data_IF_971136885350
#
_entry.id   IF_971136885350
#
_cell.length_a   1.000
_cell.length_b   1.000
_cell.length_c   1.000
_cell.angle_alpha   90.00
_cell.angle_beta   90.00
_cell.angle_gamma   90.00
#
_symmetry.space_group_name_H-M   'P 1'
#
loop_
_entity.id
_entity.type
_entity.pdbx_description
1 polymer ?
#
# COMPACT_ATOMS: atom_id res chain seq x y z
N UNK A 1 -6.21 -29.66 32.03
CA UNK A 1 -5.47 -29.13 30.97
C UNK A 1 -4.66 -27.62 30.75
N UNK A 2 -3.79 -27.22 31.33
CA UNK A 2 -3.21 -25.85 30.88
C UNK A 2 -2.42 -25.60 29.95
N UNK A 3 -2.86 -24.86 28.99
CA UNK A 3 -2.03 -24.73 27.85
C UNK A 3 -1.80 -23.36 27.67
N UNK A 4 0.00 -23.94 27.85
CA UNK A 4 1.20 -22.85 28.35
C UNK A 4 1.14 -22.17 26.63
N UNK A 5 0.41 -21.21 27.07
CA UNK A 5 0.80 -19.79 26.01
C UNK A 5 2.14 -19.15 26.04
N UNK A 6 3.17 -19.80 25.71
CA UNK A 6 4.69 -19.02 25.74
C UNK A 6 4.68 -18.06 24.90
N UNK A 7 4.01 -16.61 25.20
CA UNK A 7 4.48 -15.40 24.62
C UNK A 7 5.53 -15.44 23.52
N UNK A 8 6.09 -16.07 22.88
CA UNK A 8 7.48 -15.75 21.78
C UNK A 8 7.58 -14.11 22.07
N UNK A 9 7.93 -13.15 23.33
CA UNK A 9 9.06 -12.27 22.91
C UNK A 9 10.43 -12.89 23.09
N UNK A 10 10.65 -13.35 22.45
CA UNK A 10 12.58 -13.22 21.82
C UNK A 10 12.54 -11.98 21.07
N UNK A 11 12.86 -11.22 21.67
CA UNK A 11 13.88 -10.41 20.51
C UNK A 11 14.86 -10.76 19.82
N UNK A 12 14.46 -10.42 18.29
CA UNK A 12 15.65 -11.03 17.43
C UNK A 12 16.28 -9.89 17.10
N UNK A 13 17.56 -9.86 17.19
CA UNK A 13 17.99 -8.77 17.16
C UNK A 13 18.38 -9.29 15.75
N UNK A 14 18.31 -7.81 15.60
CA UNK A 14 18.20 -7.32 13.59
C UNK A 14 19.43 -8.33 13.00
N UNK A 15 19.16 -9.08 12.45
CA UNK A 15 20.50 -9.77 11.22
C UNK A 15 19.31 -8.93 9.78
N UNK A 16 19.80 -7.90 9.73
CA UNK A 16 19.97 -7.10 8.53
C UNK A 16 21.40 -7.58 8.06
N UNK A 17 21.63 -8.20 6.82
CA UNK A 17 23.17 -7.93 6.53
C UNK A 17 23.20 -6.46 6.58
N UNK A 18 24.04 -5.97 7.08
CA UNK A 18 24.32 -4.54 7.26
C UNK A 18 24.17 -3.69 5.51
N UNK A 19 23.25 -3.59 5.33
CA UNK A 19 23.15 -2.80 4.46
C UNK A 19 24.33 -2.09 4.09
N UNK A 20 25.63 -2.12 3.04
CA UNK A 20 26.07 -1.66 2.96
C UNK A 20 26.12 -0.32 2.22
N UNK A 21 25.33 0.66 2.56
CA UNK A 21 24.90 2.01 2.01
C UNK A 21 25.65 2.57 0.82
N UNK A 22 26.73 2.45 0.52
CA UNK A 22 28.21 2.99 0.26
C UNK A 22 27.87 2.29 -1.13
N UNK A 23 27.62 0.51 -1.22
CA UNK A 23 27.52 -0.03 -2.27
C UNK A 23 26.04 -0.37 -2.54
N UNK A 24 25.06 0.20 -1.97
CA UNK A 24 23.56 -0.12 -2.15
C UNK A 24 23.08 1.34 -3.44
N UNK A 25 22.42 0.23 -4.43
CA UNK A 25 21.32 1.50 -5.13
C UNK A 25 19.76 0.96 -4.41
N UNK A 26 19.23 2.07 -4.33
CA UNK A 26 17.98 1.91 -4.27
C UNK A 26 17.04 2.41 -5.55
N UNK A 27 16.79 1.51 -6.17
CA UNK A 27 15.50 1.97 -6.75
C UNK A 27 13.83 2.23 -6.57
N UNK A 28 13.60 3.36 -6.97
CA UNK A 28 11.99 3.81 -6.33
C UNK A 28 11.09 3.34 -7.57
N UNK A 29 10.59 2.77 -7.92
CA UNK A 29 9.53 2.90 -9.00
C UNK A 29 7.77 3.03 -8.13
N UNK A 30 7.91 2.99 -7.01
CA UNK A 30 6.39 3.30 -6.63
C UNK A 30 6.42 4.05 -5.37
N UNK A 31 5.44 4.73 -5.19
CA UNK A 31 5.25 5.38 -3.77
C UNK A 31 5.56 4.66 -2.55
N UNK A 32 5.18 3.34 -2.40
CA UNK A 32 5.77 2.48 -1.27
C UNK A 32 7.15 2.29 -0.91
N UNK A 33 7.36 2.46 -2.47
CA UNK A 33 8.96 1.93 -2.31
C UNK A 33 9.73 3.40 -1.61
N UNK A 34 9.01 4.90 -2.55
CA UNK A 34 9.50 5.61 -1.71
C UNK A 34 9.51 5.72 -0.31
N UNK A 35 8.47 5.27 0.32
CA UNK A 35 8.19 5.70 1.85
C UNK A 35 8.96 4.16 2.26
N UNK A 36 9.61 3.08 1.95
CA UNK A 36 10.45 2.24 2.58
C UNK A 36 11.13 2.82 2.54
N UNK A 37 11.99 3.08 1.30
CA UNK A 37 13.11 3.85 1.20
C UNK A 37 13.40 5.03 2.42
N UNK A 38 12.32 5.61 2.19
CA UNK A 38 12.46 7.44 3.38
C UNK A 38 12.48 6.59 5.13
N UNK A 39 12.27 5.15 5.22
CA UNK A 39 12.46 4.61 6.94
C UNK A 39 13.61 4.18 6.90
N UNK A 40 14.27 3.53 5.46
CA UNK A 40 15.18 2.90 5.95
C UNK A 40 16.37 3.55 5.57
N UNK A 41 16.73 4.77 5.02
CA UNK A 41 17.91 5.87 4.72
C UNK A 41 17.51 6.93 5.89
N UNK A 42 16.82 6.97 6.55
CA UNK A 42 16.71 7.73 8.08
C UNK A 42 18.09 7.82 8.20
N UNK A 43 18.77 8.91 8.57
CA UNK A 43 19.94 9.55 8.72
C UNK A 43 21.24 9.04 8.03
N UNK A 44 20.94 8.27 7.02
CA UNK A 44 22.12 7.47 5.95
C UNK A 44 21.68 8.44 4.71
N UNK A 45 23.25 8.52 4.16
CA UNK A 45 23.16 8.87 2.64
C UNK A 45 23.40 7.76 1.78
N UNK A 46 22.46 7.95 1.01
CA UNK A 46 22.21 6.54 -0.13
C UNK A 46 22.44 7.15 -1.63
N UNK A 47 22.53 6.33 -2.18
CA UNK A 47 22.61 6.19 -3.88
C UNK A 47 20.92 6.03 -4.31
N UNK A 48 20.76 6.42 -5.56
CA UNK A 48 19.13 6.09 -5.98
C UNK A 48 19.14 6.30 -7.21
N UNK A 49 17.77 6.00 -7.63
CA UNK A 49 17.33 5.94 -8.86
C UNK A 49 15.84 5.97 -8.83
N UNK A 50 15.39 6.95 -9.55
CA UNK A 50 14.05 7.30 -9.86
C UNK A 50 13.36 6.28 -11.01
N UNK A 51 12.79 5.06 -11.26
CA UNK A 51 12.26 4.75 -12.04
C UNK A 51 11.38 5.42 -12.40
N UNK A 52 11.14 6.52 -13.18
CA UNK A 52 9.27 6.45 -13.84
C UNK A 52 8.97 6.00 -15.42
N UNK A 53 7.70 4.88 -14.56
CA UNK A 53 7.36 4.45 -15.62
C UNK A 53 6.42 5.43 -16.71
N UNK A 54 6.51 5.01 -18.34
CA UNK A 54 5.60 5.80 -19.00
C UNK A 54 4.47 5.32 -19.08
N UNK A 55 3.42 5.98 -18.03
CA UNK A 55 2.63 5.61 -18.21
C UNK A 55 1.25 6.87 -18.60
N UNK A 56 0.79 6.42 -20.22
CA UNK A 56 0.08 7.83 -20.76
C UNK A 56 -1.39 8.26 -19.87
N UNK A 57 -1.75 7.81 -19.37
CA UNK A 57 -2.65 8.45 -18.97
C UNK A 57 -2.56 8.56 -17.11
N UNK A 58 -1.72 8.36 -16.81
CA UNK A 58 -1.16 9.28 -15.27
C UNK A 58 -0.32 10.66 -15.57
N UNK A 59 -0.63 11.69 -15.36
CA UNK A 59 -0.02 12.66 -15.24
C UNK A 59 1.06 13.58 -14.17
N UNK A 60 1.05 12.35 -12.95
CA UNK A 60 1.71 12.88 -11.64
C UNK A 60 2.74 13.24 -12.17
N UNK A 61 3.61 13.71 -11.87
CA UNK A 61 5.19 13.66 -11.56
C UNK A 61 5.63 13.21 -10.47
N UNK A 62 5.97 12.02 -10.63
CA UNK A 62 6.61 11.30 -9.95
C UNK A 62 8.01 11.24 -9.59
N UNK A 63 8.77 12.63 -10.48
CA UNK A 63 9.86 12.79 -9.73
C UNK A 63 9.33 13.95 -8.52
N UNK A 64 8.53 14.66 -8.77
CA UNK A 64 8.12 15.43 -7.73
C UNK A 64 7.32 15.10 -6.62
N UNK A 65 6.81 13.81 -6.72
CA UNK A 65 6.02 13.16 -5.42
C UNK A 65 7.36 12.36 -4.66
N UNK A 66 8.32 11.76 -5.28
CA UNK A 66 9.56 10.96 -4.84
C UNK A 66 10.26 11.84 -3.80
N UNK A 67 10.61 13.17 -4.59
CA UNK A 67 11.26 14.46 -3.76
C UNK A 67 10.78 14.64 -2.74
N UNK A 68 9.36 15.10 -2.84
CA UNK A 68 8.29 15.31 -1.81
C UNK A 68 8.26 14.21 -0.57
N UNK A 69 8.29 12.97 -1.00
CA UNK A 69 8.33 11.81 0.32
C UNK A 69 9.66 11.55 1.10
N UNK A 70 10.74 11.64 -0.12
CA UNK A 70 12.24 11.75 0.56
C UNK A 70 12.81 13.04 0.76
N UNK A 71 12.35 13.85 0.96
CA UNK A 71 12.79 15.12 1.41
C UNK A 71 13.84 15.32 2.45
N UNK A 72 13.95 14.39 3.63
CA UNK A 72 14.45 14.51 4.78
C UNK A 72 15.54 13.30 4.40
N UNK A 73 16.08 12.54 3.06
CA UNK A 73 16.75 11.93 2.69
C UNK A 73 17.94 12.56 2.10
N UNK A 74 19.68 11.78 2.74
CA UNK A 74 21.01 12.62 1.90
C UNK A 74 21.21 11.59 0.59
N UNK A 75 21.36 11.93 -0.83
CA UNK A 75 21.63 11.29 -1.81
C UNK A 75 22.95 11.58 -2.00
N UNK A 76 23.65 10.33 -2.17
CA UNK A 76 25.17 10.46 -2.27
C UNK A 76 25.32 10.59 -3.98
N UNK A 77 24.32 9.70 -4.86
CA UNK A 77 23.69 10.26 -6.23
C UNK A 77 22.26 9.84 -6.49
N UNK A 78 21.44 10.44 -7.27
CA UNK A 78 20.12 10.84 -7.54
C UNK A 78 20.17 10.71 -9.47
N UNK A 79 19.43 9.43 -9.59
CA UNK A 79 19.61 9.68 -10.95
C UNK A 79 18.18 9.50 -11.43
N UNK A 80 17.74 9.70 -12.64
CA UNK A 80 15.84 9.68 -12.86
C UNK A 80 15.82 8.63 -14.34
N UNK A 81 15.56 7.65 -14.05
CA UNK A 81 15.25 6.77 -15.56
C UNK A 81 13.85 6.36 -15.92
N UNK A 82 13.23 6.96 -17.23
CA UNK A 82 12.43 6.32 -17.59
C UNK A 82 12.45 5.47 -18.39
N UNK A 83 12.12 4.58 -17.76
CA UNK A 83 11.37 3.16 -18.88
C UNK A 83 9.75 3.26 -19.36
N UNK A 84 9.57 2.18 -20.12
CA UNK A 84 8.32 1.68 -20.72
C UNK A 84 7.57 0.99 -20.08
N UNK A 85 6.03 1.11 -19.75
CA UNK A 85 5.40 0.51 -18.94
C UNK A 85 5.40 -1.12 -19.20
N UNK A 86 5.56 -2.07 -18.33
CA UNK A 86 5.45 -3.34 -19.00
C UNK A 86 4.27 -3.89 -19.30
N UNK A 87 3.14 -3.54 -18.93
CA UNK A 87 1.49 -4.00 -18.95
C UNK A 87 0.93 -3.22 -20.04
N UNK A 88 1.42 -2.07 -21.16
CA UNK A 88 0.72 -1.56 -21.92
C UNK A 88 0.13 -2.32 -22.96
N UNK A 89 0.47 -3.42 -22.90
CA UNK A 89 -0.08 -4.01 -24.33
C UNK A 89 -0.41 -5.57 -23.72
N UNK A 90 -1.14 -6.13 -22.74
CA UNK A 90 -1.46 -7.57 -22.08
C UNK A 90 -1.92 -8.56 -23.28
N UNK A 91 -1.22 -9.69 -24.02
CA UNK A 91 -1.15 -10.44 -24.76
C UNK A 91 -2.76 -11.13 -23.79
N UNK A 92 -3.09 -11.67 -25.22
CA UNK A 92 -4.40 -12.75 -24.34
C UNK A 92 -3.86 -14.11 -24.56
N UNK A 93 -2.58 -14.57 -24.64
CA UNK A 93 -2.05 -15.83 -24.19
C UNK A 93 -0.97 -15.96 -23.37
N UNK A 94 -0.82 -16.91 -22.75
CA UNK A 94 0.48 -16.95 -21.92
C UNK A 94 1.81 -17.05 -22.68
N UNK A 95 1.54 -17.79 -23.64
CA UNK A 95 3.00 -17.49 -24.71
C UNK A 95 3.46 -16.29 -24.75
N UNK A 96 2.40 -15.61 -25.09
CA UNK A 96 2.62 -14.05 -25.71
C UNK A 96 2.95 -13.01 -24.60
N UNK A 97 2.77 -13.53 -23.95
CA UNK A 97 2.89 -12.64 -22.33
C UNK A 97 4.58 -13.03 -21.89
N UNK A 98 4.68 -14.54 -21.87
CA UNK A 98 6.49 -14.49 -21.63
C UNK A 98 7.38 -13.90 -22.61
N UNK A 99 7.00 -14.00 -24.18
CA UNK A 99 7.15 -13.27 -25.33
C UNK A 99 8.22 -12.22 -24.65
N UNK A 100 6.82 -11.59 -24.71
CA UNK A 100 6.63 -10.00 -24.61
C UNK A 100 7.41 -9.30 -23.19
N UNK A 101 7.64 -10.29 -22.28
CA UNK A 101 8.48 -9.88 -21.07
C UNK A 101 10.18 -10.13 -21.22
N UNK A 102 10.54 -11.38 -22.38
CA UNK A 102 11.65 -11.23 -22.82
C UNK A 102 12.12 -9.94 -23.52
N UNK A 103 11.36 -10.05 -24.22
CA UNK A 103 11.42 -8.71 -25.34
C UNK A 103 11.88 -7.10 -24.37
N UNK A 104 10.64 -7.03 -23.51
CA UNK A 104 10.72 -5.59 -22.67
C UNK A 104 11.92 -5.91 -21.90
N UNK A 105 12.04 -7.11 -20.98
CA UNK A 105 13.48 -7.29 -20.35
C UNK A 105 14.79 -6.96 -20.99
N UNK A 106 14.76 -7.33 -22.22
CA UNK A 106 16.07 -6.86 -22.96
C UNK A 106 16.21 -5.77 -23.56
N UNK A 107 15.06 -5.25 -23.76
CA UNK A 107 15.09 -3.64 -24.58
C UNK A 107 15.20 -2.87 -23.26
N UNK A 108 14.94 -2.43 -22.00
CA UNK A 108 15.44 -1.78 -20.83
C UNK A 108 16.44 -1.96 -21.07
N UNK A 109 16.88 -3.26 -20.37
CA UNK A 109 18.37 -3.88 -20.20
C UNK A 109 19.09 -3.45 -21.16
N UNK A 110 19.01 -3.37 -22.35
CA UNK A 110 20.38 -2.44 -23.84
C UNK A 110 20.10 -1.15 -23.15
N UNK A 111 19.36 -0.59 -22.78
CA UNK A 111 19.18 0.97 -22.40
C UNK A 111 19.85 1.45 -20.88
N UNK A 112 19.70 0.57 -20.17
CA UNK A 112 19.76 0.66 -18.64
C UNK A 112 20.08 -0.82 -18.43
N UNK A 113 21.64 -0.74 -18.28
CA UNK A 113 22.33 -1.86 -17.66
C UNK A 113 22.58 -1.47 -16.14
N UNK A 114 22.35 -2.28 -15.11
CA UNK A 114 22.82 -1.99 -13.76
C UNK A 114 24.32 -2.57 -13.84
N UNK A 115 25.07 -2.02 -12.82
CA UNK A 115 26.38 -2.17 -12.17
C UNK A 115 25.99 -3.63 -11.26
N UNK A 116 27.01 -4.76 -11.69
CA UNK A 116 26.95 -5.89 -11.17
C UNK A 116 27.61 -6.12 -9.96
N UNK A 117 28.36 -5.01 -9.73
CA UNK A 117 29.48 -5.08 -8.34
C UNK A 117 28.50 -4.85 -7.00
N UNK A 118 27.34 -3.97 -7.58
CA UNK A 118 26.37 -3.46 -6.65
C UNK A 118 25.23 -4.37 -6.10
N UNK A 119 24.77 -4.07 -4.89
CA UNK A 119 23.19 -4.47 -4.63
C UNK A 119 22.04 -3.58 -4.94
N UNK A 120 21.55 -4.24 -5.27
CA UNK A 120 19.96 -2.79 -5.53
C UNK A 120 18.71 -3.69 -4.74
N UNK A 121 17.68 -2.54 -4.01
CA UNK A 121 17.05 -3.02 -3.07
C UNK A 121 15.78 -1.94 -3.44
N UNK A 122 14.96 -2.91 -3.97
CA UNK A 122 13.76 -2.73 -5.14
C UNK A 122 12.26 -3.20 -4.21
N UNK A 123 11.36 -2.62 -5.39
CA UNK A 123 9.85 -3.27 -5.26
C UNK A 123 10.22 -4.66 -5.79
N UNK A 124 9.36 -5.88 -6.54
CA UNK A 124 9.04 -7.39 -7.17
C UNK A 124 8.41 -6.44 -8.49
N UNK A 125 8.08 -5.06 -8.54
CA UNK A 125 7.76 -5.02 -9.64
C UNK A 125 8.64 -3.67 -10.74
N UNK A 126 9.66 -3.39 -10.33
CA UNK A 126 10.76 -2.88 -10.93
C UNK A 126 11.15 -2.82 -12.09
N UNK A 127 11.17 -2.30 -13.39
CA UNK A 127 11.33 -2.85 -14.73
C UNK A 127 12.57 -2.82 -14.49
N UNK A 128 13.41 -2.00 -14.31
CA UNK A 128 14.93 -1.80 -13.95
C UNK A 128 15.52 -3.46 -13.31
N UNK A 129 15.02 -3.73 -12.24
CA UNK A 129 15.53 -5.23 -11.55
C UNK A 129 15.18 -6.19 -12.11
N UNK A 130 13.73 -6.44 -12.88
CA UNK A 130 13.25 -7.46 -13.78
C UNK A 130 13.86 -7.45 -14.90
N UNK A 131 14.86 -6.54 -15.52
CA UNK A 131 15.77 -6.51 -16.90
C UNK A 131 17.04 -7.16 -16.98
N UNK A 132 17.50 -6.83 -15.19
CA UNK A 132 18.90 -6.87 -14.76
C UNK A 132 18.73 -8.14 -13.72
N UNK A 133 17.89 -8.69 -13.62
CA UNK A 133 17.68 -9.70 -12.78
C UNK A 133 19.12 -11.40 -12.44
N UNK A 134 19.63 -11.16 -13.36
CA UNK A 134 20.56 -12.31 -13.43
C UNK A 134 21.74 -11.93 -13.25
N UNK A 135 22.17 -10.47 -13.16
CA UNK A 135 23.74 -9.61 -12.94
C UNK A 135 23.70 -9.00 -11.97
N UNK A 136 22.60 -8.59 -10.88
CA UNK A 136 22.79 -8.15 -10.08
C UNK A 136 22.37 -8.52 -9.00
N UNK A 137 22.63 -8.15 -7.35
CA UNK A 137 22.28 -8.91 -6.36
C UNK A 137 20.93 -8.27 -6.28
N UNK A 138 20.11 -8.60 -5.66
CA UNK A 138 18.81 -7.78 -5.11
C UNK A 138 18.44 -7.80 -3.63
N UNK A 139 17.42 -7.30 -3.40
CA UNK A 139 16.90 -7.33 -1.72
C UNK A 139 15.51 -6.85 -2.46
N UNK A 140 14.21 -7.46 -2.22
CA UNK A 140 13.02 -7.00 -2.47
C UNK A 140 12.91 -6.63 -1.67
N UNK A 141 11.84 -5.49 -1.76
CA UNK A 141 10.69 -4.66 -0.87
C UNK A 141 9.13 -5.11 -1.07
N UNK A 142 8.78 -5.44 -0.16
CA UNK A 142 7.33 -6.44 -0.23
C UNK A 142 6.18 -5.46 0.09
N UNK A 143 5.04 -4.76 -0.76
CA UNK A 143 4.21 -3.82 0.05
C UNK A 143 2.84 -4.11 0.04
N UNK A 144 2.31 -5.82 -0.01
CA UNK A 144 1.37 -5.93 0.19
C UNK A 144 0.47 -7.35 0.74
N UNK A 145 -0.50 -6.93 1.23
CA UNK A 145 -1.24 -8.13 2.45
C UNK A 145 -1.24 -9.14 1.50
N UNK A 146 -1.79 -9.55 0.18
CA UNK A 146 -1.51 -10.47 -0.63
C UNK A 146 -0.44 -11.07 -0.98
N UNK A 147 0.89 -10.78 -0.13
CA UNK A 147 2.34 -11.82 0.12
C UNK A 147 1.99 -12.20 1.64
N UNK A 148 1.79 -11.51 2.27
CA UNK A 148 1.39 -12.09 3.78
C UNK A 148 0.39 -13.34 3.66
N UNK A 149 -0.86 -13.00 2.82
CA UNK A 149 -1.59 -14.32 2.54
C UNK A 149 -1.01 -15.54 2.07
N UNK A 150 -0.42 -14.89 1.06
CA UNK A 150 0.02 -16.13 0.48
C UNK A 150 1.28 -16.92 0.64
N UNK A 151 2.47 -15.93 1.90
CA UNK A 151 3.06 -16.71 2.51
C UNK A 151 2.85 -17.58 3.94
N UNK A 152 1.60 -16.93 3.89
CA UNK A 152 0.92 -17.66 5.47
C UNK A 152 0.18 -18.61 5.27
N UNK A 153 -0.02 -18.96 3.77
CA UNK A 153 -1.01 -20.12 3.59
C UNK A 153 -1.49 -21.49 4.01
N UNK A 154 -0.36 -21.97 4.33
CA UNK A 154 0.24 -22.79 5.28
C UNK A 154 -1.07 -22.73 6.42
N UNK A 155 -0.90 -21.72 7.32
CA UNK A 155 -0.82 -21.92 8.26
C UNK A 155 -2.50 -21.57 8.41
N UNK A 156 -3.07 -21.00 7.22
CA UNK A 156 -4.43 -19.92 7.83
C UNK A 156 -5.15 -21.61 7.03
N UNK A 157 -4.85 -22.35 5.51
CA UNK A 157 -5.29 -23.25 4.99
C UNK A 157 -5.63 -25.12 5.58
N UNK A 158 -4.41 -25.09 6.28
CA UNK A 158 -3.77 -26.04 6.89
C UNK A 158 -2.96 -27.19 5.60
N UNK A 159 -2.50 -27.82 6.43
CA UNK A 159 -1.06 -27.99 5.82
C UNK A 159 -1.13 -29.15 4.73
N UNK A 160 -2.07 -28.82 4.10
CA UNK A 160 -2.62 -29.88 2.68
C UNK A 160 -1.66 -30.17 1.47
N UNK A 161 -1.63 -30.84 0.80
CA UNK A 161 -0.26 -31.19 0.33
C UNK A 161 -0.48 -30.29 -1.85
N UNK A 162 -2.06 -29.75 -1.76
CA UNK A 162 -2.21 -28.80 -2.28
C UNK A 162 -1.45 -27.42 -2.63
N UNK A 163 -2.02 -27.37 -0.94
CA UNK A 163 -1.36 -25.62 -0.76
C UNK A 163 0.23 -25.94 -0.76
N UNK A 164 0.96 -26.91 -0.32
CA UNK A 164 2.26 -26.61 -0.13
C UNK A 164 2.69 -26.60 -1.89
N UNK A 165 2.20 -27.67 -2.42
CA UNK A 165 2.45 -27.68 -4.10
C UNK A 165 2.41 -26.00 -4.55
N UNK A 166 1.05 -25.27 -4.39
CA UNK A 166 0.52 -23.74 -4.84
C UNK A 166 2.39 -22.75 -4.17
N UNK A 167 2.65 -23.30 -2.90
CA UNK A 167 3.85 -22.43 -2.23
C UNK A 167 5.10 -23.12 -3.27
N UNK A 168 5.44 -24.16 -3.29
CA UNK A 168 6.40 -24.62 -3.87
C UNK A 168 6.42 -24.14 -5.49
N UNK A 169 5.73 -24.01 -5.94
CA UNK A 169 5.56 -23.53 -7.68
C UNK A 169 5.68 -21.72 -7.01
N UNK A 170 5.11 -21.35 -6.48
CA UNK A 170 5.08 -19.69 -5.90
C UNK A 170 6.76 -19.76 -5.36
N UNK A 171 7.34 -19.64 -4.85
CA UNK A 171 8.93 -19.81 -4.64
C UNK A 171 9.84 -20.00 -5.98
N UNK A 172 9.25 -21.04 -6.68
CA UNK A 172 9.94 -21.92 -7.68
C UNK A 172 10.18 -20.79 -8.78
N UNK A 173 9.31 -20.33 -8.83
CA UNK A 173 8.52 -19.01 -9.86
C UNK A 173 9.53 -17.32 -9.56
N UNK A 174 9.35 -16.93 -8.10
CA UNK A 174 10.00 -15.73 -7.71
C UNK A 174 11.53 -15.97 -7.56
N UNK A 175 11.74 -17.44 -7.50
CA UNK A 175 13.32 -17.54 -7.81
C UNK A 175 13.51 -17.44 -9.30
N UNK A 176 12.93 -17.88 -9.85
CA UNK A 176 13.34 -17.38 -11.52
C UNK A 176 13.21 -16.40 -12.03
N UNK A 177 12.28 -15.89 -11.35
CA UNK A 177 11.97 -13.61 -11.51
C UNK A 177 12.87 -13.09 -10.96
N UNK A 178 13.76 -13.31 -9.86
CA UNK A 178 14.70 -12.95 -8.99
C UNK A 178 15.42 -13.87 -8.64
N UNK A 179 16.75 -14.48 -9.38
CA UNK A 179 17.51 -15.62 -8.99
C UNK A 179 18.60 -15.24 -8.17
N UNK A 180 18.83 -13.96 -7.76
CA UNK A 180 20.10 -13.17 -6.93
C UNK A 180 19.61 -12.69 -5.83
N UNK A 181 18.23 -12.76 -5.86
CA UNK A 181 17.29 -11.94 -4.41
C UNK A 181 17.89 -12.77 -2.94
N UNK A 182 18.50 -11.57 -2.12
CA UNK A 182 17.99 -12.10 -0.71
C UNK A 182 16.77 -11.87 -0.54
N UNK A 183 16.38 -12.54 1.00
CA UNK A 183 15.23 -12.14 1.83
C UNK A 183 14.26 -10.91 1.67
N UNK A 184 13.27 -11.03 1.86
CA UNK A 184 12.40 -9.77 1.72
C UNK A 184 12.40 -8.63 2.76
N UNK A 185 12.14 -6.96 2.30
CA UNK A 185 11.97 -6.06 3.78
C UNK A 185 10.04 -6.15 3.16
N UNK A 186 9.63 -5.97 4.27
CA UNK A 186 8.15 -6.17 4.30
C UNK A 186 7.92 -4.62 5.02
N UNK A 187 6.78 -3.92 4.47
CA UNK A 187 6.29 -2.31 5.51
C UNK A 187 4.52 -3.25 5.80
N UNK A 188 4.61 -4.28 5.63
CA UNK A 188 3.85 -5.12 6.56
C UNK A 188 4.32 -6.13 8.00
N UNK A 189 3.56 -5.91 8.90
CA UNK A 189 3.97 -6.81 9.95
C UNK A 189 3.95 -8.27 9.83
N UNK A 190 4.82 -8.83 9.30
CA UNK A 190 5.27 -10.27 8.73
C UNK A 190 5.98 -10.81 9.14
N UNK A 191 5.35 -12.21 9.91
CA UNK A 191 6.29 -12.94 10.79
C UNK A 191 6.54 -14.34 10.32
N UNK A 192 6.26 -14.60 9.03
CA UNK A 192 7.03 -15.81 8.10
C UNK A 192 8.95 -15.30 8.20
N UNK A 193 9.71 -16.91 7.97
CA UNK A 193 11.09 -16.66 8.13
C UNK A 193 11.81 -16.14 7.18
N UNK A 194 10.93 -16.00 5.89
CA UNK A 194 11.48 -15.44 4.88
C UNK A 194 12.10 -13.83 4.92
N UNK A 195 10.98 -13.35 5.59
CA UNK A 195 10.79 -11.95 6.28
C UNK A 195 12.11 -11.45 6.93
N UNK A 196 13.23 -10.81 6.12
CA UNK A 196 14.23 -10.75 7.19
C UNK A 196 13.60 -8.74 7.91
N UNK A 197 13.39 -8.24 7.53
CA UNK A 197 12.98 -6.53 8.09
C UNK A 197 11.51 -6.16 7.90
N UNK A 198 10.75 -5.75 8.57
CA UNK A 198 9.32 -5.10 8.60
C UNK A 198 9.93 -4.10 9.14
N UNK A 199 9.05 -2.90 8.05
CA UNK A 199 9.76 -1.55 8.62
C UNK A 199 9.09 -1.20 9.31
N UNK A 200 9.07 -0.08 10.31
CA UNK A 200 8.17 0.93 11.50
C UNK A 200 7.76 2.17 10.26
N UNK A 201 5.87 2.09 9.98
CA UNK A 201 5.56 3.63 9.63
C UNK A 201 5.96 4.63 10.47
N UNK A 202 6.37 4.51 12.04
CA UNK A 202 6.04 5.50 12.82
C UNK A 202 8.07 6.23 13.08
N UNK A 203 8.51 5.57 11.89
CA UNK A 203 10.15 5.28 11.74
C UNK A 203 9.75 6.78 10.32
N UNK A 204 9.07 6.84 10.02
CA UNK A 204 8.98 7.78 8.36
C UNK A 204 9.09 8.91 9.13
N UNK A 205 10.10 10.25 8.30
CA UNK A 205 10.37 11.41 8.17
C UNK A 205 10.63 11.70 6.71
N UNK A 206 9.98 12.77 6.47
CA UNK A 206 9.79 14.07 5.61
C UNK A 206 9.32 14.77 5.81
N UNK A 207 10.09 16.13 5.48
CA UNK A 207 10.09 17.24 5.83
C UNK A 207 8.77 18.53 5.60
N UNK A 208 9.08 17.37 3.93
CA UNK A 208 8.14 18.16 2.74
C UNK A 208 6.60 17.86 3.74
N UNK A 209 6.42 16.79 3.42
CA UNK A 209 5.21 15.89 4.22
C UNK A 209 4.54 16.68 5.20
N UNK A 210 5.57 16.99 6.43
CA UNK A 210 5.31 17.44 7.35
C UNK A 210 4.65 18.62 7.47
N UNK A 211 5.47 19.62 6.63
CA UNK A 211 5.12 20.98 6.40
C UNK A 211 3.84 21.10 5.65
N UNK A 212 3.73 20.29 4.61
CA UNK A 212 2.16 20.42 3.61
C UNK A 212 0.83 20.36 4.81
N UNK A 213 0.64 19.56 6.13
CA UNK A 213 0.08 18.87 6.82
C UNK A 213 -0.57 20.02 7.96
N UNK A 214 -0.51 21.92 7.73
CA UNK A 214 -0.33 22.60 8.37
C UNK A 214 -2.22 22.84 8.56
N UNK A 215 -2.16 23.21 7.57
CA UNK A 215 -3.61 23.57 7.13
C UNK A 215 -4.45 22.62 7.69
N UNK A 216 -4.26 21.12 7.48
CA UNK A 216 -5.39 19.80 7.74
C UNK A 216 -5.21 19.68 8.94
N UNK A 217 -3.77 19.97 9.70
CA UNK A 217 -3.59 19.95 11.55
C UNK A 217 -4.35 20.94 12.25
N UNK A 218 -4.98 22.04 11.33
CA UNK A 218 -5.07 23.09 12.22
C UNK A 218 -6.77 22.61 12.22
N UNK A 219 -7.22 22.53 11.11
CA UNK A 219 -9.05 22.21 10.83
C UNK A 219 -9.05 20.80 12.06
N UNK A 220 -8.03 20.00 12.20
CA UNK A 220 -8.29 18.66 13.21
C UNK A 220 -8.70 19.20 14.26
N UNK A 221 -7.94 20.15 14.73
CA UNK A 221 -8.15 20.76 16.56
C UNK A 221 -9.33 21.67 16.62
N UNK A 222 -10.32 21.31 15.58
CA UNK A 222 -11.74 22.08 15.99
C UNK A 222 -12.44 20.88 16.17
N UNK A 223 -12.05 19.79 15.95
CA UNK A 223 -13.05 18.90 16.31
C UNK A 223 -12.99 18.03 17.46
N UNK A 224 -14.02 17.06 18.20
CA UNK A 224 -13.46 16.34 19.03
C UNK A 224 -13.25 14.98 19.18
N UNK A 225 -13.51 14.66 17.97
CA UNK A 225 -13.23 13.41 17.31
C UNK A 225 -12.68 13.28 16.12
N UNK A 226 -11.56 13.16 15.37
CA UNK A 226 -11.13 12.78 13.56
C UNK A 226 -11.06 11.26 13.40
N UNK A 227 -11.48 11.06 12.49
CA UNK A 227 -11.98 10.08 11.54
C UNK A 227 -11.25 9.59 10.64
N UNK A 228 -10.08 9.13 9.69
CA UNK A 228 -9.43 8.80 8.64
C UNK A 228 -10.49 8.31 8.15
N UNK A 229 -11.31 8.08 6.77
CA UNK A 229 -11.79 7.71 5.88
C UNK A 229 -11.56 7.21 4.86
N UNK A 230 -10.63 6.28 4.38
CA UNK A 230 -10.12 5.70 3.76
C UNK A 230 -11.10 5.07 2.29
N UNK A 231 -11.36 5.85 1.03
CA UNK A 231 -12.48 5.99 0.32
C UNK A 231 -12.36 4.45 -0.69
N UNK A 232 -13.28 3.46 -0.93
CA UNK A 232 -12.60 2.32 -1.72
C UNK A 232 -12.37 3.23 -2.80
N UNK A 233 -11.36 2.77 -3.63
CA UNK A 233 -10.81 2.50 -5.38
C UNK A 233 -11.51 1.79 -6.11
N UNK A 234 -11.68 2.29 -7.87
CA UNK A 234 -12.25 1.26 -8.50
C UNK A 234 -11.89 -0.07 -8.91
N UNK A 235 -12.46 -0.85 -8.90
CA UNK A 235 -12.13 -2.47 -8.60
C UNK A 235 -11.74 -2.95 -9.64
N UNK A 236 -11.39 -2.92 -10.65
CA UNK A 236 -10.85 -2.77 -11.95
C UNK A 236 -8.94 -2.67 -11.65
N UNK A 237 -8.49 -4.09 -11.90
CA UNK A 237 -6.89 -3.84 -11.69
C UNK A 237 -6.27 -2.99 -12.51
N UNK A 238 -6.93 -2.30 -13.28
CA UNK A 238 -6.22 -1.65 -14.54
C UNK A 238 -6.51 -0.40 -13.54
N UNK A 239 -5.85 0.25 -12.59
CA UNK A 239 -6.00 1.70 -11.98
C UNK A 239 -5.28 2.65 -12.89
N UNK A 240 -6.14 3.39 -13.02
CA UNK A 240 -6.37 4.80 -13.57
C UNK A 240 -6.40 5.37 -15.29
N UNK A 241 -7.86 4.75 -16.05
CA UNK A 241 -8.38 5.36 -16.99
C UNK A 241 -9.14 6.33 -16.26
N UNK A 242 -9.06 7.29 -16.96
CA UNK A 242 -9.71 9.10 -15.88
C UNK A 242 -11.47 8.19 -16.62
N UNK A 243 -11.48 7.83 -17.23
CA UNK A 243 -13.19 7.49 -17.37
C UNK A 243 -13.79 6.23 -17.00
N UNK A 244 -13.10 5.61 -16.26
CA UNK A 244 -13.70 4.33 -15.12
C UNK A 244 -14.56 5.03 -13.76
N UNK A 245 -13.52 6.28 -13.64
CA UNK A 245 -14.42 7.19 -12.26
C UNK A 245 -15.78 7.43 -12.22
N UNK A 246 -16.50 7.90 -13.72
CA UNK A 246 -17.16 8.08 -14.12
C UNK A 246 -18.21 6.93 -14.32
N UNK A 247 -17.15 5.75 -14.56
CA UNK A 247 -18.58 4.17 -15.05
C UNK A 247 -19.01 3.91 -13.10
N UNK A 248 -18.65 4.34 -12.38
CA UNK A 248 -19.10 3.82 -10.66
C UNK A 248 -19.86 4.76 -10.47
N UNK A 249 -20.30 5.83 -11.01
CA UNK A 249 -20.91 6.73 -11.10
C UNK A 249 -21.79 7.13 -9.20
N UNK A 250 -23.20 6.75 -9.32
CA UNK A 250 -23.90 6.56 -8.12
C UNK A 250 -23.93 5.16 -7.16
N UNK A 251 -23.19 4.39 -7.42
CA UNK A 251 -22.70 3.29 -7.25
C UNK A 251 -21.55 3.05 -6.19
N UNK A 252 -20.68 4.41 -6.34
CA UNK A 252 -19.35 4.19 -5.82
C UNK A 252 -19.91 5.23 -4.67
N UNK A 253 -20.78 6.26 -4.62
CA UNK A 253 -21.26 6.86 -3.66
C UNK A 253 -22.23 6.34 -3.20
N UNK A 254 -23.50 5.32 -3.21
CA UNK A 254 -23.99 4.94 -2.15
C UNK A 254 -23.13 3.35 -1.49
N UNK A 255 -22.30 3.14 -1.85
CA UNK A 255 -21.20 2.17 -1.61
C UNK A 255 -20.26 2.34 -0.12
N UNK A 256 -19.80 3.84 -0.38
CA UNK A 256 -18.85 4.22 0.30
C UNK A 256 -20.02 5.35 1.49
N UNK A 257 -21.56 5.94 0.92
CA UNK A 257 -22.01 6.30 1.87
C UNK A 257 -23.17 5.36 2.99
N UNK A 258 -23.07 4.12 2.51
CA UNK A 258 -23.80 2.59 3.23
C UNK A 258 -22.53 2.46 4.42
N UNK A 259 -21.70 2.70 3.76
CA UNK A 259 -20.33 1.92 4.48
C UNK A 259 -20.18 2.88 6.37
N UNK A 260 -19.86 4.33 5.64
CA UNK A 260 -20.10 5.15 6.14
C UNK A 260 -21.13 5.66 7.41
N UNK A 261 -22.42 5.17 6.61
CA UNK A 261 -23.75 5.17 8.05
C UNK A 261 -23.52 4.23 8.73
N UNK A 262 -23.17 3.26 8.42
CA UNK A 262 -23.12 1.66 9.06
C UNK A 262 -22.16 1.86 10.12
N UNK A 263 -20.81 2.18 9.95
CA UNK A 263 -19.76 2.55 10.64
C UNK A 263 -20.26 3.51 12.18
N UNK A 264 -20.56 5.04 11.35
CA UNK A 264 -21.39 5.65 12.33
C UNK A 264 -22.32 4.94 13.48
N UNK A 265 -22.85 4.38 13.20
CA UNK A 265 -23.99 3.85 13.46
C UNK A 265 -23.28 2.73 15.05
N UNK A 266 -22.04 2.48 14.84
CA UNK A 266 -21.61 1.75 16.13
C UNK A 266 -20.78 2.48 17.01
N UNK A 267 -20.55 3.75 16.82
CA UNK A 267 -19.78 4.99 17.70
C UNK A 267 -20.64 5.41 18.14
N UNK A 268 -20.21 6.03 19.45
CA UNK A 268 -21.05 6.35 20.92
C UNK A 268 -22.06 7.74 20.36
N UNK A 269 -22.90 7.91 20.11
CA UNK A 269 -23.78 8.93 19.50
C UNK A 269 -23.57 10.14 20.13
N UNK A 270 -22.86 10.07 21.19
CA UNK A 270 -23.02 11.64 22.07
C UNK A 270 -21.32 12.55 22.19
N UNK A 271 -20.61 11.88 21.14
CA UNK A 271 -20.08 12.48 20.95
C UNK A 271 -19.32 13.31 19.04
N UNK A 272 -19.49 14.16 18.81
CA UNK A 272 -19.36 14.94 17.40
C UNK A 272 -18.24 14.13 16.55
N UNK A 273 -18.60 13.43 15.80
CA UNK A 273 -17.38 13.28 14.68
C UNK A 273 -16.97 13.61 13.50
N UNK A 274 -15.99 13.93 13.41
CA UNK A 274 -15.30 14.87 11.82
C UNK A 274 -14.58 13.94 10.85
N UNK A 275 -15.33 13.53 9.95
CA UNK A 275 -14.82 12.93 9.12
C UNK A 275 -13.60 13.41 7.86
N UNK A 276 -12.83 13.02 7.83
CA UNK A 276 -11.54 13.24 6.93
C UNK A 276 -11.66 12.33 6.03
N UNK A 277 -12.07 12.54 4.41
CA UNK A 277 -12.45 11.77 3.47
C UNK A 277 -10.97 11.80 2.40
N UNK A 278 -10.24 10.49 2.49
CA UNK A 278 -9.01 10.46 1.03
C UNK A 278 -9.70 9.60 0.21
N UNK A 279 -9.75 10.24 -1.09
CA UNK A 279 -9.53 9.09 -1.75
C UNK A 279 -8.68 8.22 -2.16
N UNK A 280 -9.07 7.09 -3.34
CA UNK A 280 -7.95 6.58 -3.49
C UNK A 280 -7.24 6.95 -4.48
N UNK A 281 -5.76 7.01 -4.74
CA UNK A 281 -4.54 7.62 -5.79
C UNK A 281 -5.51 7.46 -6.95
N UNK A 282 -5.93 6.09 -7.74
CA UNK A 282 -6.30 6.19 -9.05
C UNK A 282 -7.73 7.31 -9.19
N UNK A 283 -8.18 7.74 -8.49
CA UNK A 283 -9.34 8.61 -8.61
C UNK A 283 -8.69 10.27 -8.89
N UNK A 284 -7.54 10.58 -8.80
CA UNK A 284 -7.27 11.46 -8.85
C UNK A 284 -8.16 12.69 -7.59
N UNK A 285 -7.28 13.88 -8.19
CA UNK A 285 -7.76 14.97 -7.24
C UNK A 285 -9.21 15.51 -7.44
N UNK A 286 -9.73 14.89 -8.13
CA UNK A 286 -11.05 15.89 -8.24
C UNK A 286 -12.52 15.54 -9.41
N UNK A 287 -12.46 14.22 -8.44
CA UNK A 287 -13.73 13.49 -8.75
C UNK A 287 -14.87 14.46 -8.19
N UNK A 288 -15.73 15.21 -9.03
CA UNK A 288 -16.98 15.40 -8.54
C UNK A 288 -18.03 14.71 -7.85
N UNK A 289 -17.55 13.19 -7.96
CA UNK A 289 -18.01 12.35 -7.25
C UNK A 289 -17.73 12.31 -5.67
N UNK A 290 -16.91 12.98 -5.25
CA UNK A 290 -16.11 13.03 -3.89
C UNK A 290 -17.14 14.54 -3.08
N UNK A 291 -16.67 15.22 -4.05
CA UNK A 291 -17.87 16.62 -3.86
C UNK A 291 -19.45 16.06 -2.92
N UNK A 292 -19.72 15.63 -4.47
CA UNK A 292 -21.01 14.87 -4.35
C UNK A 292 -21.65 14.03 -2.77
N UNK A 293 -20.30 12.83 -2.40
CA UNK A 293 -20.41 12.39 -1.45
C UNK A 293 -20.87 13.08 0.38
N UNK A 294 -19.81 14.26 0.02
CA UNK A 294 -19.52 14.99 1.54
C UNK A 294 -20.78 15.54 1.26
N UNK A 295 -21.52 16.59 0.52
CA UNK A 295 -22.57 17.24 0.23
C UNK A 295 -24.09 16.33 1.20
N UNK A 296 -23.83 14.79 0.39
CA UNK A 296 -24.71 13.91 1.03
C UNK A 296 -24.61 14.02 1.85
N UNK A 297 -23.66 13.96 2.58
CA UNK A 297 -22.97 13.66 4.12
C UNK A 297 -23.91 14.72 5.21
N UNK A 298 -23.32 16.02 4.40
CA UNK A 298 -23.07 17.19 5.09
C UNK A 298 -24.86 17.55 5.02
N UNK A 299 -25.61 17.04 4.22
CA UNK A 299 -27.14 17.10 4.24
C UNK A 299 -28.30 15.83 5.19
N UNK A 300 -26.88 15.41 5.87
CA UNK A 300 -27.39 14.21 6.55
C UNK A 300 -26.88 15.14 8.30
N UNK A 301 -26.56 16.00 8.25
CA UNK A 301 -25.54 16.42 9.31
C UNK A 301 -24.43 16.41 10.11
N UNK A 302 -23.60 15.37 9.02
CA UNK A 302 -22.26 14.57 9.25
C UNK A 302 -21.44 15.74 9.02
N UNK A 303 -20.62 15.99 9.88
CA UNK A 303 -19.50 17.06 9.41
C UNK A 303 -18.09 16.17 8.09
N UNK A 304 -18.25 16.54 7.52
CA UNK A 304 -17.09 15.72 6.56
C UNK A 304 -16.40 16.95 5.68
N UNK A 305 -14.74 16.31 5.35
CA UNK A 305 -14.12 17.17 4.16
C UNK A 305 -13.41 16.67 3.46
N UNK A 306 -13.16 16.67 2.33
CA UNK A 306 -12.29 16.01 1.54
C UNK A 306 -10.64 16.18 2.29
N UNK A 307 -10.11 15.30 3.15
CA UNK A 307 -8.58 15.69 3.56
C UNK A 307 -7.61 16.30 2.78
N UNK A 308 -7.87 15.82 1.15
CA UNK A 308 -6.94 16.35 0.33
C UNK A 308 -6.77 17.63 -0.07
N UNK A 309 -7.73 18.53 0.13
CA UNK A 309 -7.89 20.20 -0.02
C UNK A 309 -7.35 20.81 0.87
N UNK A 310 -6.41 20.19 2.36
CA UNK A 310 -6.31 20.72 2.80
C UNK A 310 -4.55 20.12 3.50
N UNK A 311 -4.18 19.69 2.51
CA UNK A 311 -2.70 18.91 1.93
C UNK A 311 -2.21 19.72 1.28
N UNK A 312 -0.81 20.92 1.20
CA UNK A 312 -0.29 21.73 0.83
C UNK A 312 0.39 21.02 -0.32
N UNK A 313 -0.23 20.13 -1.58
CA UNK A 313 1.12 19.39 -2.44
C UNK A 313 -0.22 19.27 -3.46
N UNK A 314 0.73 19.34 -4.79
CA UNK A 314 -0.17 19.01 -5.99
C UNK A 314 -1.09 17.59 -6.15
N UNK A 315 0.25 16.55 -5.79
CA UNK A 315 0.00 15.12 -5.91
C UNK A 315 -0.59 14.75 -4.45
N UNK A 316 -1.51 15.50 -3.75
CA UNK A 316 -1.84 14.98 -2.52
C UNK A 316 -2.68 13.68 -2.51
N UNK A 317 -3.35 13.43 -4.08
CA UNK A 317 -4.08 11.91 -3.74
C UNK A 317 -2.98 10.90 -3.74
N UNK A 318 -2.25 11.20 -4.29
CA UNK A 318 -1.07 10.00 -4.63
C UNK A 318 -0.22 9.90 -3.19
N UNK A 319 -0.32 10.60 -2.05
CA UNK A 319 0.55 10.56 -0.42
C UNK A 319 -0.19 9.49 0.14
N UNK A 320 0.83 8.73 0.67
CA UNK A 320 0.25 7.34 1.35
C UNK A 320 -0.55 7.56 2.71
N UNK A 321 -1.71 7.10 2.99
CA UNK A 321 -2.04 7.11 4.24
C UNK A 321 -1.35 7.32 5.24
N UNK A 322 -0.24 6.48 5.30
CA UNK A 322 0.35 5.91 6.66
C UNK A 322 1.17 7.60 6.71
N UNK A 323 1.90 7.75 5.97
CA UNK A 323 2.20 9.11 5.69
C UNK A 323 1.00 10.68 6.87
N UNK A 324 -0.06 10.58 6.34
CA UNK A 324 -0.61 11.15 7.29
C UNK A 324 -1.05 10.71 9.16
N UNK A 325 -1.16 9.18 9.21
CA UNK A 325 -0.84 8.87 10.32
C UNK A 325 0.03 8.82 11.37
N UNK A 326 1.63 9.16 10.58
CA UNK A 326 2.63 9.43 11.23
C UNK A 326 2.88 11.07 11.73
N UNK A 327 1.92 11.95 11.10
CA UNK A 327 2.20 13.00 11.74
C UNK A 327 0.70 13.83 12.82
N UNK A 328 -0.48 13.02 12.22
CA UNK A 328 -2.00 13.37 12.53
C UNK A 328 -2.38 12.49 13.46
N UNK A 329 -2.76 12.92 14.52
CA UNK A 329 -3.57 12.02 15.36
C UNK A 329 -4.68 11.58 14.63
N UNK A 330 -5.59 10.59 14.51
CA UNK A 330 -6.96 10.28 14.23
C UNK A 330 -6.75 9.22 15.34
N UNK A 331 -8.29 9.10 16.15
CA UNK A 331 -8.85 8.26 16.96
C UNK A 331 -8.90 7.13 16.01
N UNK A 332 -9.93 6.99 14.71
CA UNK A 332 -10.17 5.96 13.97
C UNK A 332 -9.94 6.01 12.81
N UNK A 333 -9.75 4.97 12.03
CA UNK A 333 -9.64 4.99 10.82
C UNK A 333 -10.91 4.39 10.37
N UNK A 334 -11.62 4.19 9.15
CA UNK A 334 -12.62 3.46 7.96
C UNK A 334 -12.11 3.10 7.06
N UNK A 335 -11.55 2.32 6.96
CA UNK A 335 -11.20 1.39 5.41
C UNK A 335 -12.22 0.59 4.49
N UNK A 336 -12.22 1.83 3.54
CA UNK A 336 -13.06 0.96 2.53
C UNK A 336 -12.54 0.57 1.50
N UNK A 337 -10.84 0.55 1.53
CA UNK A 337 -10.69 0.02 0.70
C UNK A 337 -9.70 -0.87 1.65
N UNK A 338 -9.07 -2.67 0.74
CA UNK A 338 -8.01 -3.17 1.23
C UNK A 338 -6.81 -2.71 1.47
N UNK A 339 -5.90 -1.71 1.83
CA UNK A 339 -4.93 -1.46 2.17
C UNK A 339 -4.28 -2.04 3.27
N UNK A 340 -2.94 -2.66 2.96
CA UNK A 340 -2.18 -3.98 3.95
C UNK A 340 -1.59 -3.00 4.59
N UNK A 341 -0.92 -1.65 4.69
CA UNK A 341 -0.62 -0.82 5.51
C UNK A 341 -1.40 -0.07 6.73
N UNK A 342 -3.03 -0.34 6.67
CA UNK A 342 -3.72 0.23 7.60
C UNK A 342 -3.71 -0.90 8.61
N UNK A 343 -3.45 -2.48 8.31
CA UNK A 343 -2.92 -2.85 8.99
C UNK A 343 -2.10 -3.23 10.17
N UNK A 344 -1.13 -2.66 9.57
CA UNK A 344 0.44 -2.52 10.39
C UNK A 344 0.05 -1.44 11.25
N UNK A 345 -0.48 -0.25 10.45
CA UNK A 345 -0.89 0.76 11.59
C UNK A 345 -1.64 0.35 12.98
N UNK A 346 -2.92 -0.28 12.31
CA UNK A 346 -3.46 -0.38 13.49
C UNK A 346 -2.71 -1.22 14.58
N UNK A 347 -1.95 -2.28 14.14
CA UNK A 347 -1.10 -3.08 15.25
C UNK A 347 -0.20 -2.21 15.97
N UNK A 348 0.52 -1.33 15.65
CA UNK A 348 1.43 -0.55 15.70
C UNK A 348 1.56 0.92 16.36
N UNK A 349 0.09 1.43 16.07
CA UNK A 349 -0.58 2.88 16.14
C UNK A 349 -1.09 2.53 17.41
N UNK A 350 -1.88 1.61 17.89
CA UNK A 350 -2.90 1.32 18.49
C UNK A 350 -4.44 1.81 18.28
N UNK A 351 -4.24 2.75 17.24
CA UNK A 351 -5.88 3.04 16.48
C UNK A 351 -6.79 2.18 15.92
N UNK A 352 -7.89 2.16 16.36
CA UNK A 352 -8.53 1.47 16.28
C UNK A 352 -8.93 1.46 14.43
N UNK A 353 -8.78 0.20 13.66
CA UNK A 353 -9.12 0.26 12.16
C UNK A 353 -10.61 -0.54 12.15
N UNK A 354 -11.73 -0.08 11.01
CA UNK A 354 -13.02 -0.31 11.17
C UNK A 354 -13.36 -0.84 9.44
N UNK A 355 -13.36 -2.16 9.42
CA UNK A 355 -13.65 -2.67 8.02
C UNK A 355 -14.63 -3.03 7.49
N UNK A 356 -15.30 -2.68 6.85
CA UNK A 356 -16.93 -3.85 6.28
C UNK A 356 -15.91 -4.91 5.13
N UNK A 357 -15.41 -5.70 4.86
CA UNK A 357 -14.82 -6.34 4.43
C UNK A 357 -15.85 -7.09 3.47
N UNK A 358 -16.78 -7.49 3.88
CA UNK A 358 -17.87 -8.37 3.53
C UNK A 358 -18.37 -7.38 1.99
N UNK A 359 -18.62 -6.55 2.36
CA UNK A 359 -19.21 -5.33 1.54
C UNK A 359 -18.06 -4.60 0.82
N UNK A 360 -17.07 -4.57 0.83
CA UNK A 360 -15.95 -4.51 -0.03
C UNK A 360 -15.86 -5.71 -1.26
N UNK A 361 -16.33 -6.54 -0.33
CA UNK A 361 -15.76 -7.87 -1.37
C UNK A 361 -17.26 -8.00 -2.25
N UNK A 362 -18.19 -8.24 -2.39
CA UNK A 362 -19.46 -7.50 -2.52
C UNK A 362 -19.39 -6.45 -3.65
N UNK A 363 -19.05 -5.55 -3.36
CA UNK A 363 -18.73 -4.41 -4.32
C UNK A 363 -17.60 -4.97 -5.45
N UNK A 364 -16.60 -5.82 -4.91
CA UNK A 364 -15.41 -5.61 -6.11
C UNK A 364 -15.69 -6.82 -6.99
N UNK A 365 -16.42 -7.14 -7.65
CA UNK A 365 -17.01 -8.09 -8.52
C UNK A 365 -16.26 -9.05 -9.23
N UNK A 366 -15.12 -8.81 -8.89
CA UNK A 366 -13.74 -9.90 -9.23
C UNK A 366 -13.62 -11.04 -8.09
N UNK A 367 -14.08 -12.19 -8.67
CA UNK A 367 -14.06 -13.28 -8.33
C UNK A 367 -12.62 -13.86 -8.42
N UNK A 368 -12.44 -14.29 -6.54
CA UNK A 368 -10.47 -14.15 -6.80
C UNK A 368 -9.39 -13.64 -6.69
N UNK A 369 -9.94 -12.25 -6.18
CA UNK A 369 -8.65 -11.18 -5.87
C UNK A 369 -8.63 -11.30 -4.45
N UNK A 370 -7.58 -10.83 -3.75
CA UNK A 370 -6.86 -10.40 -2.59
C UNK A 370 -8.10 -9.73 -1.72
N UNK A 371 -8.95 -9.08 -2.01
CA UNK A 371 -10.12 -8.84 -1.53
C UNK A 371 -11.20 -10.14 -0.61
N UNK A 372 -11.59 -11.58 -1.53
CA UNK A 372 -11.64 -12.64 -1.25
C UNK A 372 -11.12 -13.01 -0.42
N UNK A 373 -9.81 -13.40 -0.74
CA UNK A 373 -8.89 -14.09 0.24
C UNK A 373 -8.34 -13.46 1.68
N UNK A 374 -8.60 -11.79 1.78
CA UNK A 374 -8.40 -11.23 2.89
C UNK A 374 -9.62 -12.37 3.48
N UNK A 375 -11.19 -11.59 3.23
CA UNK A 375 -12.35 -12.00 3.66
C UNK A 375 -12.48 -13.30 4.59
N UNK A 376 -12.05 -14.25 3.57
CA UNK A 376 -12.03 -15.68 4.14
C UNK A 376 -11.21 -15.89 5.04
N UNK A 377 -9.70 -15.27 5.41
CA UNK A 377 -8.63 -15.41 6.46
C UNK A 377 -9.03 -14.28 7.25
N UNK A 378 -9.73 -13.10 6.95
CA UNK A 378 -9.82 -12.41 8.25
C UNK A 378 -9.70 -12.39 9.80
N UNK A 379 -10.21 -13.78 10.14
CA UNK A 379 -10.23 -13.43 11.69
C UNK A 379 -8.31 -14.02 12.11
N UNK A 380 -7.87 -15.35 11.48
CA UNK A 380 -6.39 -15.21 11.36
C UNK A 380 -5.32 -14.44 11.11
N UNK A 381 -5.93 -13.10 9.69
CA UNK A 381 -4.90 -12.05 9.61
C UNK A 381 -5.51 -11.40 10.81
N UNK A 382 -6.26 -10.70 11.66
CA UNK A 382 -6.52 -10.19 12.15
C UNK A 382 -6.03 -10.78 13.41
N UNK A 383 -5.84 -11.83 13.95
CA UNK A 383 -5.20 -12.51 15.52
C UNK A 383 -3.91 -11.97 14.98
N UNK A 384 -2.97 -12.49 13.67
CA UNK A 384 -1.88 -12.54 13.61
C UNK A 384 -1.02 -10.62 13.77
N UNK A 385 -2.41 -9.57 13.16
CA UNK A 385 -2.25 -8.46 13.22
C UNK A 385 -2.09 -8.27 14.82
N UNK A 386 -2.58 -8.63 15.96
CA UNK A 386 -2.45 -8.51 17.14
C UNK A 386 -4.20 -8.12 17.39
N UNK A 387 -5.39 -8.18 16.38
CA UNK A 387 -6.75 -8.04 16.97
C UNK A 387 -7.31 -6.58 16.78
N UNK A 388 -6.21 -5.60 16.13
CA UNK A 388 -6.72 -4.56 16.13
C UNK A 388 -7.72 -3.87 15.01
N UNK A 389 -7.91 -4.63 13.83
CA UNK A 389 -8.95 -4.50 13.10
C UNK A 389 -10.50 -5.07 13.47
N UNK A 390 -11.31 -4.32 12.88
CA UNK A 390 -12.58 -4.49 13.68
C UNK A 390 -13.69 -4.52 12.64
N UNK A 391 -13.55 -5.50 12.24
CA UNK A 391 -14.69 -6.03 10.85
C UNK A 391 -16.18 -6.11 11.38
N UNK A 392 -17.24 -4.94 10.39
CA UNK A 392 -18.50 -5.19 10.23
C UNK A 392 -19.24 -4.90 9.50
N UNK A 393 -20.32 -5.50 9.44
CA UNK A 393 -21.37 -5.92 8.41
C UNK A 393 -22.40 -4.36 7.91
N UNK A 394 -22.00 -3.98 7.04
CA UNK A 394 -22.97 -2.87 6.11
C UNK A 394 -24.56 -3.81 5.86
N UNK A 395 -25.30 -3.30 7.00
CA UNK A 395 -27.21 -4.04 6.45
C UNK A 395 -27.10 -3.70 5.58
N UNK A 396 -28.22 -4.45 5.06
CA UNK A 396 -28.78 -4.61 3.77
C UNK A 396 -30.31 -3.55 4.13
N UNK A 397 -30.44 -2.76 5.36
CA UNK A 397 -31.06 -1.84 5.55
C UNK A 397 -31.34 -0.58 4.48
N UNK A 398 -32.14 -0.98 3.50
CA UNK A 398 -32.47 0.32 2.45
C UNK A 398 -33.15 1.43 2.90
N UNK A 399 -32.35 2.30 2.77
CA UNK A 399 -32.88 4.02 2.96
C UNK A 399 -34.10 3.72 2.26
#
# INVERSE_FOLDING_TARGET
MKSKNKVLSQGRSSFLPTVDYQNTVFIIDTISTAYAVAIMAKGRAIHCIYECKEITWRKADYVALFDFILSGVTFLSKEVISVPHPYLNPSKTLFGRIVRQIMFARSVRKLHSLDPSRTYISSMVSSLLIANKHHVKSILIDEGMGSVVARNRIAFRGNRFSERLKIAIGDRVLSFQFPNSTPQITLTNDVHPSVVKNLDYRDFESNAFSSSLGRLSALMKSSKRNVLVLLKGPSSGVAGHPDEADQYGDAYIEFNLRAILAYLDQLPRDISSALFLKSHPSLGSSSGKLTELIDTLEGKGIVAYDALNYIDFAEASSLPAEGLLRYLHFEYILALDASSLLWNVAYRGGVKCFMPLKHIVEFSEVEGGIHTELYRFQDQINQLMGGHVHFFDVGSTLV
#
